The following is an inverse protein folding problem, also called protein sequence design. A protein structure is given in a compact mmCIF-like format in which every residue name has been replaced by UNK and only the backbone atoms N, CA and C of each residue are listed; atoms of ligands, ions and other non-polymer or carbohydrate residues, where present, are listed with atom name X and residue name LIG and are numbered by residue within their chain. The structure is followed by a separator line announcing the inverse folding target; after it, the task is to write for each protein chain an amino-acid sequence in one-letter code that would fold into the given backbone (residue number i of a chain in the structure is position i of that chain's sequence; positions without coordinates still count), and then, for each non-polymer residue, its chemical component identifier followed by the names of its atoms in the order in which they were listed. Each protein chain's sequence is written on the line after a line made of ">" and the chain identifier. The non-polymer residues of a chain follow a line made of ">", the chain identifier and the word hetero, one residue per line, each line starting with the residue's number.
data_IF_768321296478
#
_entry.id   IF_768321296478
#
_cell.length_a   1.000
_cell.length_b   1.000
_cell.length_c   1.000
_cell.angle_alpha   90.00
_cell.angle_beta   90.00
_cell.angle_gamma   90.00
#
_symmetry.space_group_name_H-M   'P 1'
#
loop_
_entity.id
_entity.type
_entity.pdbx_description
1 polymer ?
#
# COMPACT_ATOMS: atom_id res chain seq x y z
N UNK A 1 7.43 -13.35 -8.37
CA UNK A 1 6.60 -12.91 -8.97
C UNK A 1 5.49 -13.67 -8.45
N UNK A 2 4.87 -14.93 -9.19
CA UNK A 2 4.05 -16.06 -9.20
C UNK A 2 3.83 -16.00 -7.43
N UNK A 3 4.00 -15.58 -6.92
CA UNK A 3 3.56 -15.81 -5.52
C UNK A 3 3.02 -14.39 -4.61
N UNK A 4 3.16 -13.48 -5.33
CA UNK A 4 2.92 -12.13 -4.63
C UNK A 4 2.03 -11.38 -5.38
N UNK A 5 2.08 -11.95 -6.92
CA UNK A 5 0.58 -10.77 -7.95
C UNK A 5 0.01 -12.18 -8.25
N UNK A 6 -1.28 -12.27 -8.58
CA UNK A 6 -2.52 -12.87 -8.67
C UNK A 6 -2.77 -12.39 -10.03
N UNK A 7 -2.68 -11.22 -10.55
CA UNK A 7 -3.28 -10.83 -11.99
C UNK A 7 -2.36 -10.89 -13.13
N UNK A 8 -2.34 -10.43 -14.52
CA UNK A 8 -1.86 -11.08 -15.84
C UNK A 8 -0.15 -10.36 -15.43
N UNK A 9 1.16 -11.30 -15.87
CA UNK A 9 2.42 -10.81 -15.41
C UNK A 9 3.17 -10.04 -16.36
N UNK A 10 2.17 -9.49 -17.24
CA UNK A 10 2.45 -8.54 -18.39
C UNK A 10 1.95 -6.90 -17.81
N UNK A 11 1.16 -6.93 -17.19
CA UNK A 11 -0.03 -5.82 -16.77
C UNK A 11 1.46 -5.02 -16.13
N UNK A 12 0.70 -3.20 -16.24
CA UNK A 12 1.57 -2.21 -15.41
C UNK A 12 1.78 -2.39 -14.07
N UNK A 13 1.29 -3.47 -13.53
CA UNK A 13 1.53 -3.35 -12.21
C UNK A 13 2.55 -4.24 -11.85
N UNK A 14 2.03 -5.57 -12.73
CA UNK A 14 3.53 -6.79 -12.17
C UNK A 14 4.90 -6.00 -13.44
N UNK A 15 4.80 -5.68 -14.30
CA UNK A 15 5.75 -4.79 -14.56
C UNK A 15 6.88 -3.55 -13.66
N UNK A 16 5.67 -3.29 -13.01
CA UNK A 16 5.67 -2.42 -11.86
C UNK A 16 6.60 -2.94 -10.87
N UNK A 17 6.35 -3.99 -10.62
CA UNK A 17 6.55 -4.67 -9.37
C UNK A 17 8.09 -5.15 -9.77
N UNK A 18 8.17 -5.75 -10.69
CA UNK A 18 9.45 -6.73 -10.95
C UNK A 18 10.48 -5.56 -11.23
N UNK A 19 10.32 -4.73 -11.72
CA UNK A 19 11.21 -3.15 -11.90
C UNK A 19 11.68 -2.60 -10.92
N UNK A 20 10.51 -2.80 -9.43
CA UNK A 20 11.10 -1.65 -8.54
C UNK A 20 10.14 -0.77 -9.15
N UNK A 21 9.78 -0.17 -10.12
CA UNK A 21 9.41 1.15 -10.17
C UNK A 21 8.97 2.23 -9.25
N UNK A 22 9.53 3.42 -9.26
CA UNK A 22 8.94 4.36 -8.49
C UNK A 22 8.02 5.28 -8.96
N UNK A 23 8.19 5.39 -10.20
CA UNK A 23 6.93 5.80 -11.47
C UNK A 23 5.95 4.96 -11.44
N UNK A 24 6.24 3.84 -11.03
CA UNK A 24 4.97 2.76 -11.81
C UNK A 24 3.78 3.01 -10.91
N UNK A 25 2.34 2.02 -10.90
CA UNK A 25 1.75 2.15 -10.15
C UNK A 25 1.85 1.82 -8.67
N UNK A 26 1.11 2.63 -8.01
CA UNK A 26 1.34 1.89 -6.39
C UNK A 26 0.71 1.15 -6.09
N UNK A 27 1.98 -0.13 -5.56
CA UNK A 27 1.39 -1.88 -5.04
C UNK A 27 2.25 -1.72 -3.83
N UNK A 28 1.32 -1.58 -2.99
CA UNK A 28 1.57 -1.95 -1.10
C UNK A 28 1.01 -2.98 -0.70
N UNK A 29 1.76 -3.97 -0.48
CA UNK A 29 1.14 -4.92 0.75
C UNK A 29 1.34 -4.44 1.60
N UNK A 30 -0.06 -4.92 2.66
CA UNK A 30 -0.43 -4.75 4.25
C UNK A 30 0.26 -5.76 4.82
N UNK A 31 1.02 -5.90 5.75
CA UNK A 31 0.56 -7.55 6.23
C UNK A 31 0.17 -7.25 7.58
N UNK A 32 0.23 -6.22 8.41
CA UNK A 32 -0.47 -5.97 9.72
C UNK A 32 -0.53 -4.88 9.91
N UNK A 33 -2.30 -4.66 11.01
CA UNK A 33 -2.19 -3.47 11.52
C UNK A 33 -1.43 -3.47 12.95
N UNK A 34 -0.85 -1.95 13.07
CA UNK A 34 -0.46 -2.30 14.03
C UNK A 34 -1.31 -0.98 15.02
N UNK A 35 -1.58 -1.15 16.34
CA UNK A 35 -2.58 -0.16 16.96
C UNK A 35 -1.65 0.58 17.57
N UNK A 36 -2.19 1.50 17.51
CA UNK A 36 -1.66 3.08 18.31
C UNK A 36 -2.48 3.36 19.38
N UNK A 37 -1.68 4.75 19.71
CA UNK A 37 -2.51 4.71 21.75
C UNK A 37 -3.84 5.24 21.55
N UNK A 38 -4.04 5.93 20.57
CA UNK A 38 -5.54 6.30 20.20
C UNK A 38 -6.07 4.79 19.84
N UNK A 39 -7.23 4.95 20.66
CA UNK A 39 -8.02 4.20 20.72
C UNK A 39 -8.95 3.91 19.46
N UNK A 40 -8.78 2.39 18.87
CA UNK A 40 -9.55 2.36 17.70
C UNK A 40 -8.71 2.94 16.19
N UNK A 41 -7.82 3.41 16.46
CA UNK A 41 -6.75 3.64 15.22
C UNK A 41 -5.48 2.94 15.25
N UNK A 42 -5.42 2.76 13.86
CA UNK A 42 -4.32 1.63 13.49
C UNK A 42 -3.63 2.36 12.72
N UNK A 43 -2.13 1.67 12.46
CA UNK A 43 -1.43 2.19 11.24
C UNK A 43 -1.17 0.97 10.25
N UNK A 44 -1.52 0.82 8.70
CA UNK A 44 -1.14 -0.15 8.06
C UNK A 44 0.15 -0.58 8.09
N UNK A 45 0.96 -1.11 8.32
CA UNK A 45 2.10 -1.90 8.19
C UNK A 45 2.35 -2.41 6.78
N UNK A 46 3.69 -2.53 5.99
CA UNK A 46 3.79 -3.05 4.50
C UNK A 46 4.59 -2.38 4.10
N UNK A 47 5.19 -3.57 2.96
CA UNK A 47 5.95 -2.85 1.56
C UNK A 47 5.40 -2.33 0.32
N UNK A 48 5.99 -1.25 0.23
CA UNK A 48 5.55 -0.88 -1.60
C UNK A 48 6.92 -1.53 -2.29
N UNK A 49 6.10 -2.44 -3.07
CA UNK A 49 6.69 -2.65 -4.47
C UNK A 49 6.71 -2.14 -5.44
N UNK A 50 5.95 -1.20 -5.71
CA UNK A 50 6.15 -0.04 -6.78
C UNK A 50 5.89 0.95 -6.70
N UNK A 51 5.76 2.45 -7.24
CA UNK A 51 5.08 3.53 -7.03
C UNK A 51 5.79 3.99 -5.86
N UNK A 52 5.10 5.22 -5.81
CA UNK A 52 5.29 6.03 -4.44
C UNK A 52 4.33 6.19 -3.86
N UNK A 53 4.79 6.37 -2.12
CA UNK A 53 3.65 6.43 -0.74
C UNK A 53 3.60 7.94 -0.68
N UNK A 54 2.34 8.53 -0.84
CA UNK A 54 2.37 10.08 -0.41
C UNK A 54 1.62 10.70 0.49
N UNK A 55 1.38 11.54 1.07
CA UNK A 55 0.09 12.19 2.20
C UNK A 55 -0.76 12.73 1.05
N UNK A 56 -1.67 12.79 1.15
CA UNK A 56 -2.91 13.21 0.36
C UNK A 56 -3.30 12.28 -0.61
N UNK A 57 -2.46 11.02 -1.11
CA UNK A 57 -2.78 10.53 -2.79
C UNK A 57 -3.53 9.99 -2.06
N UNK A 58 -5.03 9.50 -3.23
CA UNK A 58 -6.02 8.82 -3.22
C UNK A 58 -5.51 7.22 -3.29
N UNK A 59 -5.60 6.45 -2.64
CA UNK A 59 -5.08 5.14 -2.77
C UNK A 59 -6.20 4.20 -3.04
N UNK A 60 -6.23 3.22 -3.58
CA UNK A 60 -7.36 2.46 -4.35
C UNK A 60 -7.01 0.92 -2.79
N UNK A 61 -7.35 0.88 -1.97
CA UNK A 61 -7.47 -0.18 -0.42
C UNK A 61 -8.41 -1.02 -1.51
N UNK A 62 -7.95 -2.10 -1.96
CA UNK A 62 -8.07 -3.67 -2.25
C UNK A 62 -7.97 -4.88 -0.97
N UNK A 63 -9.53 -5.28 -0.54
CA UNK A 63 -9.55 -6.21 0.83
C UNK A 63 -9.43 -7.45 0.63
N UNK A 64 -9.65 -8.04 1.16
CA UNK A 64 -9.08 -9.60 1.17
C UNK A 64 -10.21 -10.18 -0.12
N UNK A 65 -11.39 -9.58 -0.14
CA UNK A 65 -12.54 -10.38 -0.88
C UNK A 65 -12.32 -9.84 -2.02
N UNK A 66 -11.32 -8.24 -2.66
CA UNK A 66 -11.66 -7.68 -3.86
C UNK A 66 -11.66 -8.75 -4.83
N UNK A 67 -12.38 -8.27 -5.95
CA UNK A 67 -12.44 -8.97 -7.62
C UNK A 67 -11.79 -7.73 -8.29
N UNK A 68 -11.38 -7.67 -9.59
CA UNK A 68 -11.28 -6.57 -10.59
C UNK A 68 -12.40 -6.61 -11.09
N UNK A 69 -12.41 -5.19 -11.30
CA UNK A 69 -14.00 -4.90 -12.02
C UNK A 69 -15.09 -4.57 -11.37
N UNK A 70 -15.24 -5.15 -9.83
CA UNK A 70 -16.07 -5.17 -9.14
C UNK A 70 -15.72 -3.41 -7.96
N UNK A 71 -16.50 -3.28 -7.53
CA UNK A 71 -16.48 -2.41 -6.10
C UNK A 71 -16.82 -3.06 -4.94
N UNK A 72 -17.26 -4.37 -4.94
CA UNK A 72 -17.25 -5.17 -3.54
C UNK A 72 -15.67 -4.90 -3.15
N UNK A 73 -15.43 -4.63 -1.57
CA UNK A 73 -14.10 -4.80 -1.20
C UNK A 73 -13.35 -3.94 -1.36
N UNK A 74 -13.34 -2.57 -2.50
CA UNK A 74 -12.90 -1.90 -2.92
C UNK A 74 -13.26 -0.36 -2.70
N UNK A 75 -11.71 0.29 -1.55
CA UNK A 75 -12.45 1.88 -1.00
C UNK A 75 -10.99 2.96 -1.73
N UNK A 76 -11.68 4.00 -2.22
CA UNK A 76 -10.93 5.20 -2.21
C UNK A 76 -10.19 6.16 -1.25
N UNK A 77 -9.22 6.04 -0.46
CA UNK A 77 -9.46 6.78 0.52
C UNK A 77 -8.21 7.52 0.74
N UNK A 78 -7.65 8.92 1.01
CA UNK A 78 -6.43 9.73 1.18
C UNK A 78 -5.73 8.91 2.17
N UNK A 79 -4.33 8.89 1.72
CA UNK A 79 -3.55 8.43 2.93
C UNK A 79 -3.05 9.75 3.76
N UNK A 80 -3.54 9.46 4.87
CA UNK A 80 -3.32 11.12 5.48
C UNK A 80 -1.93 11.05 6.35
N UNK A 81 -1.29 10.16 6.48
CA UNK A 81 0.11 10.19 6.89
C UNK A 81 0.78 8.90 6.83
N UNK A 82 2.28 9.44 6.28
CA UNK A 82 3.28 7.60 6.15
C UNK A 82 4.63 8.28 7.29
N UNK A 83 4.58 6.93 7.77
CA UNK A 83 5.48 7.03 8.70
C UNK A 83 6.75 5.50 8.48
N UNK A 84 7.83 6.02 8.54
CA UNK A 84 8.57 5.02 8.69
C UNK A 84 8.96 4.21 9.82
N UNK A 85 9.14 2.98 10.25
CA UNK A 85 9.10 2.31 11.02
C UNK A 85 10.33 1.57 11.36
N UNK A 86 11.11 2.03 12.19
CA UNK A 86 12.79 2.01 12.58
C UNK A 86 12.65 1.14 14.10
N UNK A 87 12.72 0.01 13.98
CA UNK A 87 12.38 -0.83 15.33
C UNK A 87 11.29 -0.62 15.60
N UNK A 88 11.06 -0.49 17.35
CA UNK A 88 10.17 -0.23 17.75
C UNK A 88 9.50 1.37 17.46
N UNK A 89 9.79 2.33 17.07
CA UNK A 89 9.60 3.73 16.61
C UNK A 89 9.24 3.94 15.46
N UNK A 90 8.01 4.77 15.72
CA UNK A 90 7.95 5.23 14.40
C UNK A 90 8.20 6.43 14.06
N UNK A 91 8.73 7.31 12.45
CA UNK A 91 9.09 8.28 12.35
C UNK A 91 7.99 8.97 11.09
N UNK A 92 7.28 10.20 11.26
CA UNK A 92 7.04 10.75 10.82
C UNK A 92 7.89 11.24 9.18
N UNK A 93 7.30 10.95 8.28
CA UNK A 93 7.99 11.43 6.47
C UNK A 93 7.55 13.12 6.43
N UNK A 94 7.77 13.65 6.98
CA UNK A 94 7.38 15.20 6.67
C UNK A 94 7.65 15.35 5.28
N UNK A 95 8.91 15.25 4.02
CA UNK A 95 9.24 15.29 2.78
C UNK A 95 9.75 14.56 2.20
N UNK A 96 9.40 13.49 1.80
CA UNK A 96 9.82 12.98 0.10
C UNK A 96 8.86 12.60 -0.67
#
# INVERSE_FOLDING_TARGET
>A
MEMLYEGPHDDACAVGIKNCDPSAPLMMYISKMVPTTDKGRFYAFGRVFSGTVATGLKARIMGPNFVPGKKEDLYVKPIQRKFELISIKFELLMNL
#
